data_IF_155254825206
#
_entry.id   IF_155254825206
#
_cell.length_a   1.000
_cell.length_b   1.000
_cell.length_c   1.000
_cell.angle_alpha   90.00
_cell.angle_beta   90.00
_cell.angle_gamma   90.00
#
_symmetry.space_group_name_H-M   'P 1'
#
loop_
_entity.id
_entity.type
_entity.pdbx_description
1 polymer ?
#
# COMPACT_ATOMS: atom_id res chain seq x y z
N UNK A 1 -31.78 -64.89 0.57
CA UNK A 1 -30.35 -64.34 -0.20
C UNK A 1 -29.74 -62.96 0.35
N UNK A 2 -28.67 -62.82 1.37
CA UNK A 2 -28.67 -61.21 2.08
C UNK A 2 -27.33 -60.50 1.44
N UNK A 3 -27.90 -59.08 1.38
CA UNK A 3 -27.45 -58.45 0.50
C UNK A 3 -25.86 -57.48 1.17
N UNK A 4 -24.90 -57.52 0.45
CA UNK A 4 -23.79 -57.28 1.02
C UNK A 4 -23.49 -55.93 0.57
N UNK A 5 -23.41 -55.01 1.72
CA UNK A 5 -23.31 -53.39 2.24
C UNK A 5 -21.74 -53.16 1.76
N UNK A 6 -21.35 -52.05 0.97
CA UNK A 6 -19.90 -51.83 1.23
C UNK A 6 -19.71 -50.86 2.47
N UNK A 7 -18.40 -51.00 2.84
CA UNK A 7 -17.94 -50.37 4.24
C UNK A 7 -17.67 -48.65 3.56
N UNK A 8 -18.12 -47.87 4.08
CA UNK A 8 -17.68 -46.45 3.61
C UNK A 8 -16.55 -46.34 4.36
N UNK A 9 -15.72 -45.68 2.79
CA UNK A 9 -13.92 -45.06 4.09
C UNK A 9 -14.17 -43.72 4.20
N UNK A 10 -14.10 -43.10 5.32
CA UNK A 10 -13.95 -41.57 5.76
C UNK A 10 -12.40 -41.70 5.29
N UNK A 11 -12.36 -40.56 4.33
CA UNK A 11 -10.83 -39.99 4.25
C UNK A 11 -10.71 -38.99 5.78
N UNK A 12 -9.79 -38.63 6.71
CA UNK A 12 -9.80 -37.69 7.59
C UNK A 12 -9.85 -36.20 6.72
N UNK A 13 -10.34 -35.14 6.65
CA UNK A 13 -10.09 -33.72 6.02
C UNK A 13 -9.29 -32.92 7.35
N UNK A 14 -8.33 -33.38 7.06
CA UNK A 14 -6.84 -32.59 7.65
C UNK A 14 -6.99 -31.17 6.96
N UNK A 15 -8.08 -30.20 7.98
CA UNK A 15 -7.49 -29.03 7.47
C UNK A 15 -6.29 -28.59 7.80
N UNK A 16 -5.31 -27.83 7.41
CA UNK A 16 -3.93 -27.25 8.06
C UNK A 16 -4.62 -26.18 8.68
N UNK A 17 -4.38 -26.39 10.07
CA UNK A 17 -4.05 -25.53 11.24
C UNK A 17 -2.83 -24.43 10.54
N UNK A 18 -3.58 -22.88 9.69
CA UNK A 18 -2.66 -21.97 9.90
C UNK A 18 -2.15 -21.60 11.46
N UNK A 19 -1.15 -21.09 11.26
CA UNK A 19 -0.33 -21.30 12.78
C UNK A 19 -0.82 -19.80 12.98
N UNK A 20 -1.58 -19.82 14.13
CA UNK A 20 -1.86 -18.60 14.68
C UNK A 20 -0.61 -17.35 14.93
N UNK A 21 -0.55 -16.55 14.13
CA UNK A 21 0.37 -15.18 13.89
C UNK A 21 -0.25 -14.36 15.23
N UNK A 22 0.59 -15.36 16.28
CA UNK A 22 0.53 -13.97 17.77
C UNK A 22 0.67 -12.56 17.16
N UNK A 23 0.15 -11.76 17.08
CA UNK A 23 0.44 -9.71 17.03
C UNK A 23 0.28 -10.25 18.94
N UNK A 24 1.65 -9.47 18.80
CA UNK A 24 2.07 -8.85 20.05
C UNK A 24 0.99 -7.68 20.48
N UNK A 25 0.50 -7.70 21.31
CA UNK A 25 -0.46 -6.58 22.19
C UNK A 25 0.38 -5.24 22.48
N UNK A 26 0.71 -4.61 21.71
CA UNK A 26 1.70 -3.29 21.91
C UNK A 26 1.58 -2.81 20.42
N UNK A 27 0.27 -2.31 20.30
CA UNK A 27 -0.31 -1.41 19.72
C UNK A 27 -0.25 -0.16 19.92
N UNK A 28 1.15 0.28 20.86
CA UNK A 28 1.13 2.15 21.15
C UNK A 28 2.04 1.94 20.44
N UNK A 29 1.90 4.06 19.87
CA UNK A 29 2.28 3.92 18.48
C UNK A 29 3.41 4.20 17.88
N UNK A 30 3.54 2.32 17.74
CA UNK A 30 4.54 2.21 17.03
C UNK A 30 4.10 1.40 15.45
N UNK A 31 5.23 1.54 14.47
CA UNK A 31 5.16 0.70 13.07
C UNK A 31 5.72 -0.40 13.23
N UNK A 32 4.27 -1.48 12.77
CA UNK A 32 4.82 -2.93 12.58
C UNK A 32 4.79 -3.19 11.18
N UNK A 33 6.00 -4.14 11.31
CA UNK A 33 6.07 -4.93 9.63
C UNK A 33 5.26 -5.70 9.36
N UNK A 34 4.46 -5.96 8.20
CA UNK A 34 4.14 -6.95 7.83
C UNK A 34 5.06 -8.39 7.94
N UNK A 35 5.16 -9.69 8.12
CA UNK A 35 5.77 -11.12 8.32
C UNK A 35 5.49 -11.64 6.87
N UNK A 36 4.29 -11.63 6.06
CA UNK A 36 3.96 -11.97 5.02
C UNK A 36 3.84 -11.67 3.75
N UNK A 37 4.58 -9.90 3.82
CA UNK A 37 4.62 -8.53 2.41
C UNK A 37 5.81 -8.60 2.69
N UNK A 38 6.40 -8.11 1.53
CA UNK A 38 8.01 -7.81 1.63
C UNK A 38 8.17 -6.30 2.10
N UNK A 39 6.99 -5.40 1.70
CA UNK A 39 7.42 -4.18 1.98
C UNK A 39 6.25 -3.54 2.44
N UNK A 40 5.55 -4.70 3.20
CA UNK A 40 4.01 -3.64 4.14
C UNK A 40 4.17 -3.13 5.67
N UNK A 41 4.01 -2.62 5.92
CA UNK A 41 4.04 -1.70 7.21
C UNK A 41 2.60 -0.97 7.80
N UNK A 42 2.38 -1.18 8.96
CA UNK A 42 1.34 -0.92 9.56
C UNK A 42 1.99 0.24 10.41
N UNK A 43 0.99 1.18 10.43
CA UNK A 43 1.03 2.57 11.65
C UNK A 43 -0.23 2.11 12.07
N UNK A 44 -0.33 2.53 13.61
CA UNK A 44 -1.41 2.68 14.40
C UNK A 44 -1.42 4.33 14.42
N UNK A 45 -2.69 4.88 14.36
CA UNK A 45 -3.84 6.27 14.31
C UNK A 45 -4.19 6.07 15.71
N UNK A 46 -4.02 7.05 16.37
CA UNK A 46 -4.44 7.27 17.62
C UNK A 46 -6.36 7.76 17.62
N UNK A 47 -7.02 6.53 18.13
CA UNK A 47 -8.12 6.39 17.89
C UNK A 47 -8.62 8.02 18.26
N UNK A 48 -9.90 8.23 17.56
CA UNK A 48 -10.74 9.40 17.71
C UNK A 48 -11.54 8.92 19.00
N UNK A 49 -11.95 9.94 19.85
CA UNK A 49 -12.38 9.56 20.98
C UNK A 49 -14.33 8.42 20.81
N UNK A 50 -14.42 8.38 19.73
CA UNK A 50 -15.52 7.90 19.56
C UNK A 50 -15.40 6.77 18.50
N UNK A 51 -14.41 6.25 17.63
CA UNK A 51 -13.86 5.41 17.01
C UNK A 51 -13.30 4.36 17.29
N UNK A 52 -13.48 3.13 16.64
CA UNK A 52 -12.46 2.07 16.59
C UNK A 52 -11.38 2.47 16.07
N UNK A 53 -9.96 1.63 17.06
CA UNK A 53 -8.45 2.15 16.56
C UNK A 53 -8.87 1.54 14.75
N UNK A 54 -7.92 2.35 14.37
CA UNK A 54 -7.66 2.15 12.55
C UNK A 54 -6.08 1.83 12.62
N UNK A 55 -5.90 1.31 11.74
CA UNK A 55 -4.34 1.42 11.23
C UNK A 55 -4.30 1.88 9.53
N UNK A 56 -3.02 2.81 9.19
CA UNK A 56 -2.69 2.79 8.07
C UNK A 56 -1.76 1.94 7.76
N UNK A 57 -1.87 1.59 6.56
CA UNK A 57 -0.92 0.77 5.53
C UNK A 57 -0.23 1.45 4.72
N UNK A 58 1.25 1.10 4.83
CA UNK A 58 2.20 2.01 3.56
C UNK A 58 3.04 1.36 3.40
N UNK A 59 3.66 1.09 2.34
CA UNK A 59 4.73 0.14 1.76
C UNK A 59 6.06 0.90 2.54
N UNK A 60 6.33 2.38 3.01
CA UNK A 60 7.30 2.40 3.90
C UNK A 60 7.92 2.47 5.19
N UNK A 61 8.54 2.39 5.81
CA UNK A 61 8.65 1.98 7.59
C UNK A 61 8.09 3.41 8.46
N UNK A 62 8.51 5.00 7.11
CA UNK A 62 8.22 5.77 7.70
C UNK A 62 6.70 6.43 7.79
N UNK A 63 6.46 6.66 8.71
CA UNK A 63 4.82 7.17 8.88
C UNK A 63 4.27 8.65 8.18
N UNK A 64 3.74 8.56 7.69
CA UNK A 64 3.36 9.93 7.39
C UNK A 64 2.81 10.73 7.85
N UNK A 65 3.54 11.70 8.27
CA UNK A 65 3.70 13.40 8.33
C UNK A 65 2.86 14.15 7.92
N UNK A 66 2.36 14.08 6.64
CA UNK A 66 1.52 15.36 5.95
C UNK A 66 0.43 14.51 5.50
N UNK A 67 -0.69 15.48 5.98
CA UNK A 67 -2.20 15.46 5.73
C UNK A 67 -2.57 14.70 4.31
N UNK A 68 -1.50 15.37 3.24
CA UNK A 68 -1.85 15.22 1.47
C UNK A 68 -0.77 13.91 1.49
N UNK A 69 -0.37 12.99 1.92
CA UNK A 69 0.99 12.81 1.66
C UNK A 69 0.30 11.48 0.21
N UNK A 70 1.13 11.03 -0.06
CA UNK A 70 0.83 10.13 -1.48
C UNK A 70 1.39 8.98 -1.16
N UNK A 71 1.71 8.67 0.13
CA UNK A 71 2.63 7.65 0.45
C UNK A 71 1.45 6.20 1.40
N UNK A 72 0.36 6.55 2.13
CA UNK A 72 -0.45 5.85 2.57
C UNK A 72 -1.16 4.96 1.29
N UNK A 73 -1.18 3.24 1.59
CA UNK A 73 -2.18 3.02 0.81
C UNK A 73 -3.91 3.22 1.19
N UNK A 74 -3.71 3.46 2.57
CA UNK A 74 -5.66 3.80 3.09
C UNK A 74 -5.22 2.87 4.31
N UNK A 75 -6.16 3.07 5.01
CA UNK A 75 -6.70 2.58 6.49
C UNK A 75 -7.95 1.30 6.41
N UNK A 76 -7.42 0.89 7.61
CA UNK A 76 -8.48 -0.18 7.93
C UNK A 76 -8.52 -0.64 9.48
N UNK A 77 -9.87 -0.61 10.19
CA UNK A 77 -10.20 -0.71 11.44
C UNK A 77 -9.35 -1.87 11.94
N UNK A 78 -9.04 -2.23 13.11
CA UNK A 78 -8.66 -3.25 13.85
C UNK A 78 -9.90 -3.86 14.52
N UNK A 79 -9.75 -5.36 14.07
CA UNK A 79 -10.73 -6.53 14.79
C UNK A 79 -10.36 -6.36 15.89
N UNK A 80 -11.99 -6.87 17.10
CA UNK A 80 -11.47 -7.51 18.49
C UNK A 80 -10.54 -8.69 18.58
N UNK A 81 -9.74 -9.35 17.59
CA UNK A 81 -8.71 -10.14 17.82
C UNK A 81 -7.04 -9.30 17.71
N UNK A 82 -7.19 -8.08 17.64
CA UNK A 82 -5.67 -7.36 17.33
C UNK A 82 -5.72 -7.23 15.89
N UNK A 83 -6.46 -7.73 15.16
CA UNK A 83 -5.86 -8.44 13.16
C UNK A 83 -6.38 -6.88 12.53
N UNK A 84 -5.57 -6.38 11.51
CA UNK A 84 -6.54 -5.54 10.77
C UNK A 84 -7.34 -6.14 9.65
N UNK A 85 -8.59 -5.25 9.42
CA UNK A 85 -9.63 -5.84 8.69
C UNK A 85 -9.53 -5.37 6.97
N UNK A 86 -8.81 -5.98 6.56
CA UNK A 86 -8.50 -5.71 5.29
C UNK A 86 -10.15 -5.88 4.51
N UNK A 87 -11.38 -6.79 5.22
CA UNK A 87 -12.19 -6.38 4.17
C UNK A 87 -13.37 -4.94 4.03
N UNK A 88 -13.00 -4.07 5.11
CA UNK A 88 -13.26 -2.77 5.66
C UNK A 88 -12.08 -2.25 5.25
N UNK A 89 -11.05 -2.44 4.29
CA UNK A 89 -9.97 -1.68 4.32
C UNK A 89 -10.41 -0.12 2.96
N UNK A 90 -10.07 1.06 3.47
CA UNK A 90 -10.73 2.50 2.81
C UNK A 90 -9.12 2.79 2.05
N UNK A 91 -9.19 2.77 0.40
CA UNK A 91 -8.25 3.21 -0.10
C UNK A 91 -8.15 5.01 -0.07
N UNK A 92 -6.81 5.14 -0.21
CA UNK A 92 -6.03 6.78 -0.11
C UNK A 92 -6.07 7.26 -1.41
N UNK A 93 -7.26 8.40 -1.80
CA UNK A 93 -7.34 8.70 -3.12
C UNK A 93 -5.99 9.24 -4.02
N UNK A 94 -5.04 9.18 -3.25
CA UNK A 94 -3.49 9.92 -3.86
C UNK A 94 -2.72 8.65 -4.13
N UNK A 95 -2.64 7.52 -3.40
CA UNK A 95 -1.67 6.61 -3.54
C UNK A 95 -1.90 5.72 -5.17
N UNK A 96 -3.49 5.82 -5.47
CA UNK A 96 -3.76 5.39 -7.08
C UNK A 96 -2.40 5.49 -8.08
N UNK A 97 -2.35 7.09 -7.97
CA UNK A 97 -1.57 7.56 -9.24
C UNK A 97 -0.31 7.80 -9.51
N UNK A 98 0.62 7.53 -7.87
CA UNK A 98 1.72 7.18 -7.45
C UNK A 98 1.63 5.96 -8.15
N UNK A 99 0.56 5.25 -7.83
CA UNK A 99 1.12 3.41 -7.93
C UNK A 99 1.28 3.55 -9.59
N UNK A 100 0.14 4.11 -10.31
CA UNK A 100 0.00 4.29 -12.16
C UNK A 100 1.32 4.76 -12.13
N UNK A 101 1.53 5.65 -11.94
CA UNK A 101 3.18 6.75 -12.32
C UNK A 101 4.01 5.57 -12.64
N UNK A 102 4.38 4.78 -11.10
CA UNK A 102 5.70 4.10 -10.98
C UNK A 102 5.71 2.91 -11.84
N UNK A 103 4.18 1.93 -12.32
CA UNK A 103 4.10 1.15 -13.40
C UNK A 103 4.68 2.10 -14.98
N UNK A 104 4.51 3.08 -14.80
CA UNK A 104 4.40 3.95 -16.18
C UNK A 104 6.10 3.94 -16.88
N UNK A 105 6.61 4.34 -15.37
CA UNK A 105 8.25 4.74 -15.47
C UNK A 105 8.41 3.38 -15.25
N UNK A 106 8.10 2.77 -14.47
CA UNK A 106 8.95 1.39 -14.96
C UNK A 106 9.05 0.64 -16.39
N UNK A 107 7.97 0.65 -16.92
CA UNK A 107 7.36 -0.05 -18.03
C UNK A 107 8.41 0.89 -19.16
N UNK A 108 8.74 2.18 -19.06
CA UNK A 108 9.34 2.76 -20.18
C UNK A 108 10.88 2.56 -19.83
N UNK A 109 11.56 2.19 -18.71
CA UNK A 109 13.02 1.76 -18.33
C UNK A 109 13.05 0.50 -18.71
N UNK A 110 12.14 -0.28 -19.29
CA UNK A 110 12.36 -1.69 -19.04
C UNK A 110 12.64 -2.61 -17.61
N UNK A 111 12.18 -2.36 -16.55
CA UNK A 111 12.19 -2.29 -15.49
C UNK A 111 11.73 -4.30 -15.30
N UNK A 112 10.75 -4.18 -15.73
CA UNK A 112 9.86 -6.02 -15.93
C UNK A 112 10.68 -6.84 -17.49
N UNK A 113 11.61 -7.77 -17.09
CA UNK A 113 11.91 -8.33 -17.69
C UNK A 113 11.01 -9.47 -18.37
N UNK A 114 9.78 -10.14 -17.19
CA UNK A 114 8.98 -11.10 -17.17
C UNK A 114 7.29 -10.72 -18.59
N UNK A 115 7.64 -9.31 -18.41
CA UNK A 115 6.97 -8.65 -19.41
C UNK A 115 7.28 -8.61 -20.51
N UNK A 116 8.81 -7.96 -21.01
CA UNK A 116 9.05 -7.85 -22.30
C UNK A 116 9.50 -10.03 -22.56
N UNK A 117 10.05 -10.50 -21.76
CA UNK A 117 10.10 -11.93 -22.41
C UNK A 117 8.16 -12.52 -23.08
N UNK A 118 7.46 -11.98 -22.52
CA UNK A 118 6.06 -12.00 -23.06
C UNK A 118 5.89 -11.31 -24.11
N UNK A 119 6.05 -10.18 -24.27
CA UNK A 119 6.29 -9.22 -25.44
C UNK A 119 6.86 -9.67 -26.40
N UNK A 120 7.53 -10.50 -26.67
CA UNK A 120 8.66 -10.49 -27.76
C UNK A 120 8.11 -11.72 -28.17
N UNK A 121 7.46 -12.84 -27.03
CA UNK A 121 7.45 -14.26 -27.65
C UNK A 121 5.82 -14.27 -28.41
N UNK A 122 5.47 -13.35 -28.29
CA UNK A 122 3.84 -13.15 -28.48
C UNK A 122 3.58 -12.77 -30.26
N UNK A 123 4.55 -12.65 -30.76
CA UNK A 123 4.82 -13.09 -32.19
C UNK A 123 3.87 -11.91 -33.23
N UNK A 124 2.95 -11.27 -32.28
CA UNK A 124 2.03 -10.38 -33.02
C UNK A 124 1.75 -8.83 -32.49
N UNK A 125 1.05 -8.61 -32.84
CA UNK A 125 1.06 -7.09 -32.18
C UNK A 125 -0.68 -7.12 -31.06
N UNK A 126 -0.71 -6.50 -29.92
CA UNK A 126 -1.32 -6.97 -29.11
C UNK A 126 -1.68 -6.05 -27.59
N UNK A 127 -2.98 -6.54 -27.17
CA UNK A 127 -2.53 -5.78 -25.59
C UNK A 127 -2.26 -7.31 -24.54
N UNK A 128 -1.21 -6.89 -23.81
CA UNK A 128 -0.73 -7.81 -22.75
C UNK A 128 -1.24 -7.22 -21.52
N UNK A 129 -1.64 -8.20 -20.52
CA UNK A 129 -2.70 -7.77 -18.97
C UNK A 129 -1.22 -8.01 -18.11
N UNK A 130 -1.23 -6.94 -17.35
CA UNK A 130 -0.37 -6.78 -16.08
C UNK A 130 -0.61 -7.11 -15.13
N UNK A 131 -0.55 -8.46 -14.26
CA UNK A 131 -1.48 -8.95 -13.05
C UNK A 131 -0.50 -8.89 -11.86
N UNK A 132 -1.36 -8.55 -10.98
CA UNK A 132 -0.76 -9.14 -9.18
C UNK A 132 -0.42 -10.09 -8.85
N UNK A 133 0.67 -10.34 -8.28
CA UNK A 133 1.46 -11.64 -7.87
C UNK A 133 0.75 -12.38 -6.62
N UNK A 134 0.02 -11.67 -6.23
CA UNK A 134 -0.94 -11.63 -4.90
C UNK A 134 -1.31 -13.49 -4.91
N UNK A 135 -2.46 -13.06 -6.24
CA UNK A 135 -3.01 -14.81 -6.81
C UNK A 135 -2.53 -15.02 -7.91
N UNK A 136 -1.25 -15.97 -7.49
CA UNK A 136 -0.98 -16.50 -9.20
C UNK A 136 -2.42 -17.44 -9.55
N UNK A 137 -2.78 -17.58 -10.83
CA UNK A 137 -4.21 -18.23 -10.97
C UNK A 137 -3.45 -19.58 -11.82
N UNK A 138 -4.28 -20.57 -11.08
CA UNK A 138 -4.09 -21.61 -11.95
C UNK A 138 -3.91 -22.03 -13.68
N UNK A 139 -2.89 -22.50 -13.80
CA UNK A 139 -2.30 -22.46 -15.47
C UNK A 139 -3.39 -22.54 -16.56
N UNK A 140 -3.68 -21.76 -16.78
CA UNK A 140 -4.78 -21.28 -18.74
C UNK A 140 -5.90 -20.51 -17.65
N UNK A 141 -5.93 -20.35 -16.60
CA UNK A 141 -7.01 -19.16 -16.39
C UNK A 141 -6.27 -17.65 -16.09
N UNK A 142 -7.30 -16.66 -16.61
CA UNK A 142 -7.18 -15.87 -16.19
C UNK A 142 -7.38 -15.37 -14.64
N UNK A 143 -6.61 -14.57 -13.61
CA UNK A 143 -7.28 -14.32 -12.15
C UNK A 143 -8.23 -13.34 -12.38
N UNK A 144 -8.73 -13.08 -11.37
CA UNK A 144 -10.24 -12.17 -11.12
C UNK A 144 -9.60 -10.64 -11.84
N UNK A 145 -10.54 -9.93 -11.69
CA UNK A 145 -10.69 -8.78 -12.87
C UNK A 145 -10.37 -7.48 -11.63
N UNK A 146 -10.11 -7.73 -10.27
CA UNK A 146 -9.92 -7.25 -8.98
C UNK A 146 -8.27 -7.29 -8.90
N UNK A 147 -7.64 -7.90 -9.77
CA UNK A 147 -5.99 -9.10 -9.95
C UNK A 147 -5.52 -8.14 -10.86
N UNK A 148 -6.50 -7.77 -11.80
CA UNK A 148 -5.48 -7.71 -12.98
C UNK A 148 -5.19 -5.59 -12.99
N UNK A 149 -3.72 -5.33 -12.73
CA UNK A 149 -3.36 -3.67 -12.27
C UNK A 149 -3.54 -2.98 -13.84
N UNK A 150 -3.50 -3.34 -15.12
CA UNK A 150 -3.87 -2.88 -16.17
C UNK A 150 -3.29 -3.23 -17.10
N UNK A 151 -3.54 -2.81 -18.58
CA UNK A 151 -2.61 -3.47 -19.51
C UNK A 151 -2.13 -2.69 -20.70
N UNK A 152 -1.43 -3.03 -21.46
CA UNK A 152 -0.50 -2.61 -22.29
C UNK A 152 -0.24 -2.86 -23.43
N UNK A 153 0.23 -2.00 -24.48
CA UNK A 153 0.31 -2.22 -26.06
C UNK A 153 1.45 -2.96 -26.39
N UNK A 154 1.54 -4.06 -26.87
CA UNK A 154 2.90 -4.80 -27.46
C UNK A 154 2.80 -4.62 -29.34
N UNK A 155 3.80 -4.17 -29.48
CA UNK A 155 4.26 -3.70 -31.25
C UNK A 155 5.53 -4.00 -31.60
N UNK A 156 5.25 -4.82 -32.49
CA UNK A 156 6.82 -5.39 -33.15
C UNK A 156 7.55 -6.83 -31.38
N UNK A 157 7.03 -7.34 -31.20
CA UNK A 157 7.46 -7.83 -30.07
C UNK A 157 8.27 -6.82 -28.68
N UNK A 158 7.46 -5.49 -28.70
CA UNK A 158 7.92 -4.89 -27.71
C UNK A 158 7.32 -4.12 -26.97
N UNK A 159 7.48 -3.77 -25.55
CA UNK A 159 6.27 -3.16 -24.93
C UNK A 159 5.89 -1.56 -25.38
N UNK A 160 5.22 -0.87 -25.74
CA UNK A 160 4.52 0.51 -26.33
C UNK A 160 4.04 1.30 -23.97
N UNK A 161 5.21 1.82 -23.55
CA UNK A 161 4.87 2.39 -22.46
C UNK A 161 3.66 3.58 -22.65
N UNK A 162 3.58 4.00 -23.24
CA UNK A 162 2.72 5.44 -23.40
C UNK A 162 1.10 4.70 -23.88
N UNK A 163 0.74 3.53 -23.64
CA UNK A 163 -0.41 3.07 -23.71
C UNK A 163 -1.13 1.71 -22.67
N UNK A 164 -0.15 2.29 -21.49
CA UNK A 164 -0.72 1.86 -20.62
C UNK A 164 -1.63 2.67 -20.06
N UNK A 165 -2.52 1.69 -19.87
CA UNK A 165 -4.10 1.74 -19.76
C UNK A 165 -4.38 1.18 -18.11
N UNK A 166 -4.68 1.70 -17.06
CA UNK A 166 -4.69 1.29 -15.30
C UNK A 166 -6.25 0.81 -15.91
N UNK A 167 -6.42 -0.64 -15.62
CA UNK A 167 -8.22 -1.22 -14.93
C UNK A 167 -8.62 -0.43 -13.80
N UNK A 168 -10.05 -0.01 -13.96
CA UNK A 168 -11.00 0.32 -13.36
C UNK A 168 -11.13 -0.41 -11.83
N UNK A 169 -11.32 -1.94 -12.33
CA UNK A 169 -11.51 -2.65 -11.38
C UNK A 169 -10.69 -3.42 -10.21
N UNK A 170 -9.10 -2.85 -10.46
CA UNK A 170 -8.03 -3.29 -10.03
C UNK A 170 -8.69 -2.55 -8.41
N UNK A 171 -7.99 -3.79 -7.33
CA UNK A 171 -8.18 -2.83 -5.52
C UNK A 171 -6.61 -3.25 -5.10
N UNK A 172 -5.95 -2.90 -4.37
CA UNK A 172 -4.92 -2.90 -4.01
C UNK A 172 -4.90 -3.62 -2.81
N UNK A 173 -5.77 -3.61 -2.37
CA UNK A 173 -6.21 -4.58 -1.15
C UNK A 173 -7.48 -5.53 -1.57
N UNK A 174 -7.64 -7.18 -1.69
CA UNK A 174 -8.62 -7.96 -1.57
C UNK A 174 -8.61 -9.23 -0.71
N UNK A 175 -9.45 -9.69 -0.31
CA UNK A 175 -9.63 -10.66 0.24
C UNK A 175 -8.62 -11.53 0.71
N UNK A 176 -7.71 -11.77 -0.66
CA UNK A 176 -6.23 -12.99 -0.72
C UNK A 176 -5.49 -12.10 -0.05
N UNK A 177 -5.18 -10.73 0.21
CA UNK A 177 -4.11 -9.78 0.62
C UNK A 177 -4.08 -8.77 -0.09
N UNK A 178 -2.73 -7.83 0.61
CA UNK A 178 -2.24 -6.82 -0.29
C UNK A 178 -1.70 -6.76 -1.44
N UNK A 179 -1.50 -5.72 -2.35
CA UNK A 179 -1.10 -6.35 -3.76
C UNK A 179 0.78 -6.47 -4.01
N UNK A 180 0.75 -7.38 -4.82
CA UNK A 180 2.37 -7.72 -4.63
C UNK A 180 2.63 -7.19 -6.12
N UNK A 181 3.57 -6.07 -6.58
CA UNK A 181 4.06 -6.43 -8.16
C UNK A 181 4.86 -7.30 -8.48
N UNK A 182 4.64 -7.87 -9.66
CA UNK A 182 6.20 -8.49 -10.57
C UNK A 182 7.40 -8.12 -10.46
N UNK A 183 8.55 -9.00 -10.11
CA UNK A 183 9.86 -8.17 -9.71
C UNK A 183 10.55 -7.41 -10.78
N UNK A 184 11.01 -6.28 -10.25
CA UNK A 184 11.22 -4.88 -11.06
C UNK A 184 10.17 -3.81 -10.91
N UNK A 185 9.10 -4.33 -11.29
CA UNK A 185 7.97 -3.31 -10.99
C UNK A 185 7.74 -2.76 -9.69
N UNK A 186 8.04 -3.90 -8.55
CA UNK A 186 7.92 -3.38 -6.96
C UNK A 186 9.01 -2.68 -6.86
N UNK A 187 10.65 -2.95 -7.11
CA UNK A 187 11.48 -2.30 -7.22
C UNK A 187 11.36 -0.89 -7.76
N UNK A 188 11.01 -0.19 -8.49
CA UNK A 188 10.61 1.26 -9.07
C UNK A 188 9.68 1.95 -8.49
N UNK A 189 8.43 1.26 -8.00
CA UNK A 189 7.35 1.27 -7.06
C UNK A 189 8.11 1.79 -5.84
N UNK A 190 9.28 0.99 -5.35
CA UNK A 190 10.14 1.38 -4.14
C UNK A 190 10.62 2.81 -3.85
N UNK A 191 11.01 2.79 -5.07
CA UNK A 191 12.31 3.89 -5.44
C UNK A 191 11.70 4.86 -5.78
N UNK A 192 10.56 5.18 -6.29
CA UNK A 192 9.69 6.64 -6.17
C UNK A 192 9.34 6.61 -5.04
N UNK A 193 8.33 5.31 -3.97
CA UNK A 193 7.89 6.07 -3.01
C UNK A 193 8.66 6.44 -1.38
N UNK A 194 10.32 5.86 -2.01
CA UNK A 194 11.06 6.28 -1.00
C UNK A 194 11.87 8.05 -1.57
N UNK A 195 11.67 7.97 -2.79
CA UNK A 195 11.90 9.56 -2.75
C UNK A 195 10.78 10.87 -2.57
N UNK A 196 9.20 10.31 -2.56
CA UNK A 196 8.26 10.59 -2.16
C UNK A 196 8.57 10.84 -0.52
N UNK A 197 9.03 10.14 0.11
CA UNK A 197 8.86 10.56 1.68
C UNK A 197 10.43 11.02 2.00
N UNK A 198 11.18 10.76 1.15
CA UNK A 198 12.62 11.93 1.76
C UNK A 198 11.79 13.51 1.28
N UNK A 199 11.36 13.71 0.33
CA UNK A 199 10.64 14.97 -0.55
C UNK A 199 9.61 15.15 1.44
N UNK A 200 8.81 14.66 1.28
CA UNK A 200 7.85 14.80 2.75
C UNK A 200 8.75 15.17 3.60
N UNK A 201 9.53 14.15 4.05
CA UNK A 201 10.22 14.66 5.61
C UNK A 201 10.84 15.80 5.63
N UNK A 202 11.61 16.73 4.47
CA UNK A 202 12.31 17.56 4.31
C UNK A 202 11.40 18.73 4.27
N UNK A 203 10.33 19.00 3.54
CA UNK A 203 9.20 19.80 3.68
C UNK A 203 8.79 19.77 4.90
N UNK A 204 8.46 18.75 5.72
CA UNK A 204 7.79 18.88 6.95
C UNK A 204 8.93 19.32 8.07
N UNK A 205 10.21 19.30 7.88
CA UNK A 205 11.22 19.84 8.72
C UNK A 205 11.44 21.33 7.83
N UNK A 206 11.34 21.72 7.18
CA UNK A 206 11.68 23.12 6.84
C UNK A 206 9.89 23.97 6.97
N UNK A 207 8.84 23.29 6.94
CA UNK A 207 7.55 23.51 7.52
C UNK A 207 7.51 24.44 9.27
N UNK A 208 8.44 23.00 10.27
CA UNK A 208 8.05 23.27 11.01
C UNK A 208 9.31 24.59 11.79
N UNK A 209 10.57 23.98 11.19
CA UNK A 209 11.35 25.56 11.25
C UNK A 209 11.03 26.83 11.23
N UNK A 210 9.98 26.93 9.66
CA UNK A 210 9.39 28.53 9.68
C UNK A 210 7.99 28.43 10.77
N UNK A 211 7.44 27.37 11.06
CA UNK A 211 6.63 27.71 12.33
C UNK A 211 7.44 27.92 13.78
N UNK A 212 8.31 27.57 14.35
CA UNK A 212 8.80 27.62 15.30
C UNK A 212 9.37 29.37 15.27
N UNK A 213 9.98 29.94 14.26
CA UNK A 213 10.39 31.40 13.72
C UNK A 213 9.23 32.47 14.25
N UNK A 214 8.16 31.87 13.36
CA UNK A 214 6.52 33.11 13.89
C UNK A 214 6.11 32.20 15.18
N UNK A 215 6.27 31.13 16.03
CA UNK A 215 5.98 30.98 17.49
C UNK A 215 6.88 32.14 17.94
N UNK A 216 8.28 32.19 18.14
CA UNK A 216 9.19 32.55 18.47
C UNK A 216 9.12 34.40 18.31
N UNK A 217 8.59 34.64 16.88
CA UNK A 217 8.35 35.75 17.05
C UNK A 217 7.12 36.79 17.89
N UNK A 218 5.78 35.94 17.75
CA UNK A 218 4.67 36.07 18.44
C UNK A 218 5.32 36.69 20.27
N UNK A 219 5.48 35.57 20.40
CA UNK A 219 6.37 35.48 21.56
C UNK A 219 7.05 36.54 22.14
N UNK A 220 7.63 36.68 21.52
CA UNK A 220 8.99 38.36 21.79
C UNK A 220 8.17 39.39 21.54
N UNK A 221 6.80 39.65 20.70
CA UNK A 221 5.62 40.49 20.51
C UNK A 221 5.01 40.93 21.90
N UNK A 222 4.63 39.45 22.23
CA UNK A 222 3.47 39.46 23.58
C UNK A 222 4.57 40.03 24.30
N UNK A 223 5.52 39.73 25.02
CA UNK A 223 6.66 40.37 25.64
C UNK A 223 6.76 41.84 25.58
N UNK A 224 7.02 42.25 24.68
CA UNK A 224 7.17 43.74 24.29
C UNK A 224 5.89 44.47 24.31
N UNK A 225 4.27 43.74 24.30
CA UNK A 225 3.24 44.33 24.79
C UNK A 225 2.65 44.22 26.38
N UNK A 226 3.65 42.83 26.78
CA UNK A 226 3.13 43.08 28.13
C UNK A 226 4.06 44.01 28.92
N UNK A 227 5.19 44.09 28.57
CA UNK A 227 6.64 44.99 29.36
C UNK A 227 5.72 46.57 29.12
N UNK A 228 4.97 47.09 28.21
CA UNK A 228 4.81 48.65 27.56
C UNK A 228 3.38 48.59 28.48
N UNK A 229 2.59 47.72 28.57
CA UNK A 229 1.41 47.70 29.60
C UNK A 229 1.99 47.96 31.24
N UNK A 230 3.28 47.50 31.48
CA UNK A 230 3.39 47.10 32.92
C UNK A 230 4.07 48.71 33.02
N UNK A 231 5.06 49.07 31.96
CA UNK A 231 5.10 50.17 32.42
C UNK A 231 4.37 51.60 32.57
N UNK A 232 3.08 51.67 31.61
CA UNK A 232 2.05 52.56 31.31
C UNK A 232 1.40 52.85 32.93
N UNK A 233 1.38 51.25 33.80
CA UNK A 233 0.64 51.24 35.10
C UNK A 233 1.39 51.85 36.56
N UNK A 234 2.80 52.06 35.59
CA UNK A 234 3.66 52.24 36.94
C UNK A 234 4.04 53.86 36.99
#
# INVERSE_FOLDING_TARGET
MITLLRPAVRLPLTIPRTAGIRYNSSLAAGTTRDPSHPHLYYHASPPPPAAPQSLILTFTPGRPTEFLSFLPLGSTPVLPSGRPDLTAFQEHPYFRSVFNAAIRDALDKGGNKGLEYEAARRGSDGYITIKDERAVPDHDRTGPPEDIIGSVFVKDGKIVPSTYEPLPTYRLVTPTGVCRLPHGLDSHLMNMLNAIAEQEAENARLNAEEAAEEEAALEKERQRIAEEEAAKRG
#
